data_IF_854710434340
#
_entry.id   IF_854710434340
#
_cell.length_a   1.000
_cell.length_b   1.000
_cell.length_c   1.000
_cell.angle_alpha   90.00
_cell.angle_beta   90.00
_cell.angle_gamma   90.00
#
_symmetry.space_group_name_H-M   'P 1'
#
loop_
_entity.id
_entity.type
_entity.pdbx_description
1 polymer ?
#
# COMPACT_ATOMS: atom_id res chain seq x y z
N UNK A 1 -23.67 -11.40 -1.43
CA UNK A 1 -22.33 -10.56 -1.35
C UNK A 1 -22.18 -9.72 -2.99
N UNK A 2 -22.05 -10.74 -4.64
CA UNK A 2 -21.53 -10.43 -4.85
C UNK A 2 -22.63 -9.09 -5.62
N UNK A 3 -23.61 -9.31 -5.68
CA UNK A 3 -24.39 -7.45 -6.06
C UNK A 3 -24.07 -6.70 -4.89
N UNK A 4 -23.87 -6.77 -4.15
CA UNK A 4 -22.99 -5.50 -3.03
C UNK A 4 -22.19 -5.08 -3.75
N UNK A 5 -20.94 -6.27 -3.61
CA UNK A 5 -19.48 -5.81 -4.61
C UNK A 5 -19.87 -5.03 -6.21
N UNK A 6 -20.78 -5.67 -6.86
CA UNK A 6 -21.62 -4.92 -7.92
C UNK A 6 -21.50 -3.89 -7.53
N UNK A 7 -22.54 -3.31 -6.76
CA UNK A 7 -23.19 -1.98 -6.60
C UNK A 7 -21.83 -1.38 -6.23
N UNK A 8 -21.02 -1.58 -5.08
CA UNK A 8 -19.72 -0.98 -5.00
C UNK A 8 -18.99 -0.47 -5.73
N UNK A 9 -18.84 -0.93 -7.08
CA UNK A 9 -17.60 -0.73 -8.24
C UNK A 9 -18.25 0.42 -9.02
N UNK A 10 -19.77 -0.05 -9.42
CA UNK A 10 -21.13 0.95 -9.82
C UNK A 10 -20.85 2.43 -9.13
N UNK A 11 -21.26 2.55 -8.15
CA UNK A 11 -20.45 3.43 -7.32
C UNK A 11 -19.15 4.74 -7.91
N UNK A 12 -18.05 3.75 -7.44
CA UNK A 12 -17.19 4.34 -8.19
C UNK A 12 -17.00 4.57 -9.59
N UNK A 13 -17.32 3.71 -10.01
CA UNK A 13 -17.98 4.39 -11.78
C UNK A 13 -18.69 5.63 -12.05
N UNK A 14 -19.83 5.82 -11.29
CA UNK A 14 -20.47 6.61 -11.48
C UNK A 14 -20.32 7.78 -10.68
N UNK A 15 -19.40 7.65 -9.81
CA UNK A 15 -18.53 8.90 -9.08
C UNK A 15 -19.51 9.09 -7.55
N UNK A 16 -18.65 9.33 -6.65
CA UNK A 16 -19.32 9.64 -4.81
C UNK A 16 -18.41 10.44 -4.75
N UNK A 17 -19.03 10.85 -3.21
CA UNK A 17 -18.50 12.47 -2.66
C UNK A 17 -16.86 12.13 -2.87
N UNK A 18 -16.50 14.03 -2.46
CA UNK A 18 -15.17 14.53 -2.67
C UNK A 18 -14.25 14.10 -3.94
N UNK A 19 -15.13 13.72 -5.22
CA UNK A 19 -14.54 13.58 -6.63
C UNK A 19 -14.08 12.41 -6.84
N UNK A 20 -14.40 11.45 -5.72
CA UNK A 20 -14.12 9.60 -6.03
C UNK A 20 -14.95 9.14 -7.07
N UNK A 21 -14.06 8.94 -8.26
CA UNK A 21 -14.46 8.62 -9.82
C UNK A 21 -13.48 8.15 -10.35
N UNK A 22 -13.83 7.24 -11.21
CA UNK A 22 -13.26 6.36 -12.18
C UNK A 22 -13.08 7.41 -13.13
N UNK A 23 -12.38 7.41 -13.87
CA UNK A 23 -11.80 8.62 -15.31
C UNK A 23 -12.11 7.95 -16.61
N UNK A 24 -12.00 8.70 -17.46
CA UNK A 24 -11.41 8.23 -18.93
C UNK A 24 -10.32 7.20 -19.33
N UNK A 25 -9.36 7.43 -18.44
CA UNK A 25 -8.03 6.59 -18.21
C UNK A 25 -8.40 5.13 -17.39
N UNK A 26 -9.04 4.96 -17.05
CA UNK A 26 -9.68 3.39 -16.00
C UNK A 26 -9.18 3.30 -14.81
N UNK A 27 -8.51 4.68 -14.56
CA UNK A 27 -7.87 4.60 -12.80
C UNK A 27 -8.53 5.67 -12.20
N UNK A 28 -9.01 5.65 -10.57
CA UNK A 28 -9.82 5.83 -9.96
C UNK A 28 -9.19 7.72 -9.83
N UNK A 29 -9.65 8.94 -9.85
CA UNK A 29 -8.94 10.23 -9.15
C UNK A 29 -9.84 10.37 -8.03
N UNK A 30 -9.62 11.12 -7.03
CA UNK A 30 -9.69 11.22 -5.68
C UNK A 30 -9.49 12.88 -5.33
N UNK A 31 -10.53 13.05 -4.22
CA UNK A 31 -9.95 14.38 -3.74
C UNK A 31 -10.27 15.74 -3.99
N UNK A 32 -10.24 16.43 -3.12
CA UNK A 32 -11.49 17.87 -2.96
C UNK A 32 -9.93 19.09 -2.26
N UNK A 33 -10.04 20.35 -2.49
CA UNK A 33 -8.79 20.81 -1.40
C UNK A 33 -9.33 20.97 -0.04
N UNK A 34 -8.31 20.97 0.57
CA UNK A 34 -8.80 20.98 2.11
C UNK A 34 -9.05 19.64 2.73
N UNK A 35 -9.34 18.23 1.83
CA UNK A 35 -9.62 16.70 2.26
C UNK A 35 -8.50 16.01 1.87
N UNK A 36 -8.25 15.32 3.02
CA UNK A 36 -7.51 13.83 2.84
C UNK A 36 -8.51 12.67 2.82
N UNK A 37 -8.00 12.09 2.06
CA UNK A 37 -8.76 10.44 1.48
C UNK A 37 -8.19 9.24 1.56
N UNK A 38 -6.93 9.31 2.14
CA UNK A 38 -5.61 8.17 1.89
C UNK A 38 -5.67 7.94 3.47
N UNK A 39 -4.90 6.49 3.77
CA UNK A 39 -4.48 6.20 5.29
C UNK A 39 -3.27 7.32 5.94
N UNK A 40 -2.70 8.29 4.41
CA UNK A 40 -1.85 9.04 4.92
C UNK A 40 -2.71 10.42 4.99
N UNK A 41 -3.70 10.53 6.32
CA UNK A 41 -4.97 11.84 6.67
C UNK A 41 -4.65 12.71 7.34
N UNK A 42 -3.17 13.22 8.22
CA UNK A 42 -3.23 13.85 9.30
C UNK A 42 -3.32 15.30 8.62
N UNK A 43 -4.00 16.11 9.26
CA UNK A 43 -4.67 17.48 9.16
C UNK A 43 -4.30 18.37 10.48
N UNK A 44 -3.79 19.30 9.91
CA UNK A 44 -3.63 20.45 11.45
C UNK A 44 -4.71 21.63 10.87
N UNK A 45 -5.96 21.82 11.71
CA UNK A 45 -6.51 23.03 11.42
C UNK A 45 -6.80 22.65 10.14
N UNK A 46 -6.82 24.07 9.32
CA UNK A 46 -6.98 23.59 7.37
C UNK A 46 -5.95 23.15 6.91
N UNK A 47 -4.28 22.94 7.43
CA UNK A 47 -3.84 22.10 6.36
C UNK A 47 -3.92 20.82 6.59
N UNK A 48 -3.93 20.60 5.14
CA UNK A 48 -3.67 19.14 4.90
C UNK A 48 -2.19 18.74 4.56
N UNK A 49 -1.43 17.73 5.33
CA UNK A 49 -0.32 18.24 5.91
C UNK A 49 0.64 17.12 4.76
N UNK A 50 -0.17 15.54 3.85
CA UNK A 50 0.17 15.04 3.29
C UNK A 50 -1.40 15.00 1.89
N UNK A 51 -0.95 16.05 1.15
CA UNK A 51 -2.12 16.13 -0.15
C UNK A 51 -1.97 15.06 -1.02
N UNK A 52 -2.84 14.24 -1.30
CA UNK A 52 -2.47 13.09 -2.47
C UNK A 52 -4.06 13.12 -3.02
N UNK A 53 -4.35 14.49 -3.42
CA UNK A 53 -5.55 14.69 -4.01
C UNK A 53 -5.09 14.25 -5.97
N UNK A 54 -5.76 13.38 -6.40
CA UNK A 54 -5.68 13.41 -8.03
C UNK A 54 -5.63 10.94 -7.74
N UNK A 55 -4.99 10.73 -8.21
CA UNK A 55 -4.86 9.37 -8.30
C UNK A 55 -3.81 8.56 -7.79
N UNK A 56 -3.63 8.30 -6.18
CA UNK A 56 -3.19 7.93 -5.71
C UNK A 56 -2.53 6.41 -6.03
N UNK A 57 -1.53 6.22 -5.90
CA UNK A 57 -0.65 4.99 -6.04
C UNK A 57 -1.57 3.70 -5.89
N UNK A 58 -1.42 3.44 -4.60
CA UNK A 58 -1.86 2.01 -3.66
C UNK A 58 -3.41 2.33 -3.93
N UNK A 59 -4.14 3.47 -3.86
CA UNK A 59 -5.55 3.35 -4.55
C UNK A 59 -6.04 2.80 -5.82
N UNK A 60 -5.07 2.98 -6.62
CA UNK A 60 -4.97 1.94 -8.21
C UNK A 60 -4.76 0.96 -8.09
N UNK A 61 -3.44 0.27 -7.47
CA UNK A 61 -3.26 -0.85 -6.89
C UNK A 61 -4.60 -1.66 -6.36
N UNK A 62 -5.20 -1.46 -5.42
CA UNK A 62 -6.57 -1.26 -5.17
C UNK A 62 -7.74 -1.81 -6.02
N UNK A 63 -8.26 -0.93 -6.60
CA UNK A 63 -8.99 -0.32 -7.76
C UNK A 63 -8.57 -1.89 -9.01
N UNK A 64 -7.49 -1.95 -9.48
CA UNK A 64 -7.49 -3.19 -10.39
C UNK A 64 -7.56 -4.39 -9.51
N UNK A 65 -7.12 -4.89 -8.37
CA UNK A 65 -7.00 -5.89 -7.57
C UNK A 65 -8.70 -6.57 -7.65
N UNK A 66 -9.49 -5.19 -7.25
CA UNK A 66 -10.80 -5.38 -6.93
C UNK A 66 -11.34 -5.76 -8.25
N UNK A 67 -11.14 -5.06 -9.30
CA UNK A 67 -11.43 -5.53 -10.82
C UNK A 67 -11.20 -6.59 -11.49
N UNK A 68 -10.11 -7.41 -10.91
CA UNK A 68 -9.69 -8.78 -11.39
C UNK A 68 -10.58 -9.44 -10.47
N UNK A 69 -10.61 -9.56 -9.28
CA UNK A 69 -11.29 -10.62 -7.97
C UNK A 69 -12.83 -10.21 -8.80
N UNK A 70 -13.13 -9.38 -9.06
CA UNK A 70 -14.85 -9.35 -9.37
C UNK A 70 -14.96 -10.16 -10.79
N UNK A 71 -14.12 -9.96 -11.83
CA UNK A 71 -14.21 -10.68 -12.86
C UNK A 71 -13.95 -12.31 -12.58
N UNK A 72 -13.07 -12.27 -11.38
CA UNK A 72 -13.40 -14.09 -11.13
C UNK A 72 -14.78 -14.23 -10.69
N UNK A 73 -15.35 -13.74 -10.23
CA UNK A 73 -16.48 -13.71 -9.19
C UNK A 73 -17.46 -13.61 -10.32
N UNK A 74 -17.59 -12.55 -11.34
CA UNK A 74 -18.66 -13.08 -12.62
C UNK A 74 -18.33 -14.30 -13.02
N UNK A 75 -17.43 -14.98 -13.26
CA UNK A 75 -17.09 -16.11 -14.12
C UNK A 75 -17.51 -17.03 -13.13
N UNK A 76 -17.53 -17.43 -11.97
CA UNK A 76 -17.74 -18.21 -10.96
C UNK A 76 -19.34 -18.01 -10.64
N UNK A 77 -20.03 -17.23 -11.09
CA UNK A 77 -21.57 -16.97 -11.21
C UNK A 77 -22.40 -17.11 -12.34
N UNK A 78 -21.49 -17.28 -13.39
CA UNK A 78 -21.65 -17.42 -14.53
C UNK A 78 -22.66 -16.10 -15.53
N UNK A 79 -22.31 -15.30 -14.88
CA UNK A 79 -21.82 -13.79 -15.63
C UNK A 79 -21.28 -13.56 -16.45
N UNK A 80 -21.18 -13.83 -17.57
CA UNK A 80 -20.26 -13.54 -18.85
C UNK A 80 -20.17 -12.24 -19.31
N UNK A 81 -21.42 -11.55 -19.24
CA UNK A 81 -21.28 -9.77 -19.23
C UNK A 81 -20.56 -9.09 -18.53
N UNK A 82 -20.79 -9.37 -17.17
CA UNK A 82 -20.50 -8.78 -16.25
C UNK A 82 -18.38 -8.89 -15.86
N UNK A 83 -18.46 -10.32 -16.49
CA UNK A 83 -16.73 -10.91 -16.62
C UNK A 83 -16.13 -9.89 -17.44
N UNK A 84 -16.30 -10.08 -19.00
CA UNK A 84 -15.98 -9.15 -19.75
C UNK A 84 -15.86 -7.71 -19.44
N UNK A 85 -16.95 -7.30 -18.90
CA UNK A 85 -16.52 -5.93 -18.35
C UNK A 85 -15.64 -5.65 -17.91
N UNK A 86 -15.57 -6.31 -16.49
CA UNK A 86 -14.36 -6.37 -15.22
C UNK A 86 -13.09 -6.52 -16.10
N UNK A 87 -13.06 -7.55 -16.68
CA UNK A 87 -11.87 -7.71 -17.69
C UNK A 87 -11.03 -6.89 -18.44
N UNK A 88 -12.05 -5.66 -19.10
CA UNK A 88 -11.57 -4.61 -20.18
C UNK A 88 -11.69 -3.37 -19.17
N UNK A 89 -12.05 -3.25 -17.95
CA UNK A 89 -11.78 -2.34 -17.21
C UNK A 89 -10.43 -2.08 -16.41
N UNK A 90 -10.06 -3.60 -16.06
CA UNK A 90 -8.66 -3.83 -15.56
C UNK A 90 -7.90 -3.57 -16.27
N UNK A 91 -7.90 -4.28 -17.69
CA UNK A 91 -6.86 -3.96 -18.78
C UNK A 91 -6.88 -2.45 -19.24
N UNK A 92 -7.43 -1.52 -19.07
CA UNK A 92 -7.34 -0.12 -19.10
C UNK A 92 -6.93 -0.04 -17.88
N UNK A 93 -7.50 -0.10 -16.79
CA UNK A 93 -6.68 0.43 -15.54
C UNK A 93 -4.98 -0.27 -15.62
N UNK A 94 -4.45 -1.24 -15.77
CA UNK A 94 -3.36 -1.59 -15.91
C UNK A 94 -2.45 -0.84 -16.66
N UNK A 95 -2.61 -0.91 -18.32
CA UNK A 95 -1.94 -0.43 -19.22
C UNK A 95 -1.61 1.06 -18.78
N UNK A 96 -2.98 1.72 -18.31
CA UNK A 96 -2.91 3.23 -18.04
C UNK A 96 -2.03 3.80 -16.58
N UNK A 97 -1.54 2.48 -16.17
CA UNK A 97 -1.01 2.78 -14.68
C UNK A 97 -0.07 2.87 -14.94
N UNK A 98 0.69 1.36 -15.77
CA UNK A 98 2.40 1.38 -15.86
C UNK A 98 3.10 2.73 -17.52
N UNK A 99 2.16 3.22 -18.16
CA UNK A 99 2.58 4.68 -18.41
C UNK A 99 2.51 5.90 -18.01
N UNK A 100 1.72 6.14 -16.71
CA UNK A 100 1.41 7.72 -16.13
C UNK A 100 2.53 7.34 -14.80
N UNK A 101 2.64 5.86 -14.01
CA UNK A 101 2.98 5.95 -12.70
C UNK A 101 4.63 5.90 -12.90
N UNK A 102 5.07 5.26 -14.12
CA UNK A 102 6.70 4.45 -13.83
C UNK A 102 7.24 5.85 -13.72
N UNK A 103 8.36 6.25 -12.85
CA UNK A 103 9.86 7.30 -12.89
C UNK A 103 10.75 6.76 -13.45
N UNK A 104 10.93 6.89 -14.58
CA UNK A 104 12.29 6.32 -15.32
C UNK A 104 13.30 6.59 -14.31
N UNK A 105 13.72 7.92 -13.98
CA UNK A 105 14.84 8.43 -13.13
C UNK A 105 15.36 7.61 -12.06
N UNK A 106 14.21 7.49 -11.43
CA UNK A 106 14.26 6.73 -9.88
C UNK A 106 13.70 5.34 -10.10
N UNK A 107 13.74 4.66 -10.78
CA UNK A 107 13.22 3.30 -11.41
C UNK A 107 12.55 2.60 -10.82
N UNK A 108 10.94 3.73 -9.44
CA UNK A 108 10.16 3.41 -8.90
C UNK A 108 9.10 3.82 -9.66
N UNK A 109 8.03 4.28 -8.68
CA UNK A 109 6.46 4.78 -9.32
C UNK A 109 6.53 6.05 -8.50
N UNK A 110 5.80 7.12 -9.25
CA UNK A 110 5.05 8.21 -8.49
C UNK A 110 4.19 7.89 -7.64
N UNK A 111 4.33 8.87 -6.80
CA UNK A 111 3.35 8.72 -5.27
C UNK A 111 1.98 8.95 -5.51
N UNK A 112 1.50 9.98 -6.61
CA UNK A 112 0.27 10.19 -6.89
C UNK A 112 0.38 11.40 -8.32
N UNK A 113 -0.82 10.84 -9.77
CA UNK A 113 -0.44 11.20 -10.41
C UNK A 113 -1.48 12.16 -10.52
N UNK A 114 -1.55 13.14 -11.31
CA UNK A 114 -2.69 14.13 -12.22
C UNK A 114 -3.51 14.98 -10.86
N UNK A 115 -3.36 15.65 -10.19
CA UNK A 115 -3.56 16.28 -9.18
C UNK A 115 -2.70 17.84 -9.48
N UNK A 116 -1.77 17.92 -10.61
CA UNK A 116 -0.34 18.60 -10.45
C UNK A 116 0.48 17.72 -11.61
N UNK A 117 1.77 18.66 -11.16
CA UNK A 117 3.00 17.70 -11.53
C UNK A 117 3.39 16.27 -10.75
N UNK A 118 3.19 15.24 -11.49
CA UNK A 118 3.46 13.95 -11.00
C UNK A 118 4.32 14.24 -9.34
N UNK A 119 3.99 13.34 -8.05
CA UNK A 119 4.52 13.52 -7.11
C UNK A 119 5.70 12.13 -7.21
N UNK A 120 7.04 12.98 -7.18
CA UNK A 120 8.43 11.58 -6.63
C UNK A 120 8.73 11.32 -5.77
N UNK A 121 8.06 11.63 -4.45
CA UNK A 121 8.07 11.00 -3.23
C UNK A 121 8.08 9.94 -3.06
N UNK A 122 9.56 9.21 -2.67
CA UNK A 122 9.45 7.85 -2.20
C UNK A 122 8.81 7.76 -0.92
N UNK A 123 7.44 7.05 -0.91
CA UNK A 123 6.86 6.59 -0.14
C UNK A 123 6.38 5.13 -0.14
N UNK A 124 6.10 3.96 0.67
CA UNK A 124 5.85 3.10 0.89
C UNK A 124 4.42 2.43 0.39
N UNK A 125 3.66 3.21 -0.28
CA UNK A 125 2.61 2.92 -1.40
C UNK A 125 2.62 2.55 -2.21
N UNK A 126 3.61 2.96 -3.08
CA UNK A 126 4.16 1.96 -4.32
C UNK A 126 4.16 0.40 -4.07
N UNK A 127 4.05 -0.07 -2.95
CA UNK A 127 4.74 -1.74 -2.48
C UNK A 127 3.75 -2.40 -2.89
N UNK A 128 1.80 -1.68 -3.07
CA UNK A 128 0.65 -2.13 -2.65
C UNK A 128 0.87 -2.86 -4.66
N UNK A 129 1.75 -2.31 -5.56
CA UNK A 129 0.96 -2.29 -6.81
C UNK A 129 1.99 -4.10 -7.16
N UNK A 130 3.09 -3.92 -6.35
CA UNK A 130 3.17 -5.49 -6.02
C UNK A 130 2.96 -6.25 -5.45
N UNK A 131 2.43 -6.33 -3.67
CA UNK A 131 2.27 -6.89 -2.96
C UNK A 131 1.02 -8.14 -2.95
N UNK A 132 -0.30 -6.88 -3.72
CA UNK A 132 -1.17 -7.49 -3.57
C UNK A 132 -1.34 -9.01 -4.49
N UNK A 133 -2.73 -9.66 -4.14
CA UNK A 133 -2.53 -10.53 -5.50
C UNK A 133 -2.75 -10.44 -7.16
N UNK A 134 -3.22 -9.75 -7.06
CA UNK A 134 -3.10 -9.37 -8.47
C UNK A 134 -1.77 -7.85 -9.15
N UNK A 135 -0.50 -8.11 -9.39
CA UNK A 135 0.19 -7.12 -9.17
C UNK A 135 0.04 -6.41 -10.56
N UNK A 136 0.28 -5.33 -10.78
CA UNK A 136 0.05 -4.29 -11.75
C UNK A 136 1.30 -3.99 -12.40
N UNK A 137 2.70 -4.57 -11.70
CA UNK A 137 3.97 -4.22 -12.93
C UNK A 137 4.45 -5.50 -13.30
N UNK A 138 4.96 -5.00 -14.58
CA UNK A 138 5.90 -6.26 -14.63
C UNK A 138 6.91 -6.74 -14.21
N UNK A 139 7.32 -8.06 -14.22
CA UNK A 139 8.43 -8.88 -13.17
C UNK A 139 9.75 -7.72 -12.87
N UNK A 140 10.52 -7.04 -13.85
CA UNK A 140 11.37 -5.96 -13.50
C UNK A 140 11.49 -5.04 -12.72
N UNK A 141 10.27 -4.28 -13.11
CA UNK A 141 9.76 -2.80 -12.50
C UNK A 141 9.32 -3.38 -10.86
N UNK A 142 8.48 -4.95 -10.80
CA UNK A 142 8.16 -4.89 -9.42
C UNK A 142 9.57 -5.24 -8.51
N UNK A 143 9.68 -5.49 -9.03
CA UNK A 143 11.88 -6.08 -8.60
C UNK A 143 12.36 -4.63 -8.17
N UNK A 144 12.54 -3.71 -9.14
CA UNK A 144 13.06 -2.42 -8.94
C UNK A 144 12.21 -1.41 -8.12
N UNK A 145 11.02 -1.47 -7.43
CA UNK A 145 10.15 -0.97 -6.45
C UNK A 145 10.72 -1.50 -5.45
N UNK A 146 11.01 -3.10 -4.99
CA UNK A 146 10.73 -4.00 -4.06
C UNK A 146 12.01 -3.21 -3.35
N UNK A 147 13.45 -3.17 -4.41
CA UNK A 147 14.44 -2.85 -4.05
C UNK A 147 14.72 -1.41 -3.00
N UNK A 148 13.80 0.03 -4.14
CA UNK A 148 13.77 1.25 -3.73
C UNK A 148 12.95 1.49 -2.87
N UNK A 149 12.07 0.60 -2.08
CA UNK A 149 11.32 0.72 -0.73
C UNK A 149 12.37 -0.12 0.02
N UNK A 150 13.13 -1.33 0.09
CA UNK A 150 13.94 -1.64 0.63
C UNK A 150 14.95 -0.76 0.92
N UNK A 151 15.69 -0.05 -0.02
CA UNK A 151 16.81 0.92 0.34
C UNK A 151 16.30 1.85 1.21
N UNK A 152 15.21 2.91 0.84
CA UNK A 152 14.99 4.09 1.40
C UNK A 152 14.31 3.99 2.37
N UNK A 153 12.88 3.05 2.73
CA UNK A 153 12.14 2.93 3.89
C UNK A 153 12.30 2.04 4.50
N UNK A 154 12.94 0.87 4.86
CA UNK A 154 12.66 -0.11 5.20
C UNK A 154 13.56 0.12 6.81
N UNK A 155 13.44 -0.53 8.29
CA UNK A 155 13.80 0.08 9.16
C UNK A 155 13.50 -1.40 9.90
N UNK A 156 14.31 -1.56 11.24
CA UNK A 156 14.06 -2.73 12.16
C UNK A 156 12.28 -3.19 12.82
N UNK A 157 11.35 -1.44 12.53
CA UNK A 157 10.04 -2.09 13.19
C UNK A 157 9.05 -1.47 11.87
N UNK A 158 9.33 -1.73 10.57
CA UNK A 158 8.58 -1.17 9.67
C UNK A 158 8.57 -0.49 8.68
N UNK A 159 8.21 -0.04 7.92
CA UNK A 159 8.65 1.01 6.62
C UNK A 159 8.55 2.92 6.99
N UNK A 160 9.32 3.47 6.75
CA UNK A 160 9.65 4.79 7.13
C UNK A 160 8.16 5.36 6.27
N UNK A 161 7.21 6.11 6.10
CA UNK A 161 6.27 7.04 5.43
C UNK A 161 6.59 7.88 4.14
N UNK A 162 8.10 8.61 4.36
CA UNK A 162 8.41 9.22 3.42
C UNK A 162 10.36 8.93 3.64
N UNK A 163 10.97 9.18 2.49
CA UNK A 163 12.31 8.45 2.80
C UNK A 163 12.59 9.88 2.69
N UNK A 164 14.36 9.69 3.93
CA UNK A 164 14.96 10.83 4.67
C UNK A 164 15.74 11.65 3.80
N UNK A 165 15.61 10.82 2.59
CA UNK A 165 16.07 12.25 1.63
C UNK A 165 15.08 13.13 1.00
N UNK A 166 14.04 12.89 0.76
CA UNK A 166 13.21 14.19 0.93
C UNK A 166 12.93 15.43 1.53
N UNK A 167 13.00 16.40 1.08
CA UNK A 167 13.11 18.06 2.29
C UNK A 167 11.59 17.86 2.83
N UNK A 168 10.85 17.49 2.96
CA UNK A 168 9.65 17.07 4.01
C UNK A 168 9.82 16.11 5.06
N UNK A 169 10.69 15.87 5.01
CA UNK A 169 10.65 14.39 6.28
C UNK A 169 11.35 15.02 7.29
N UNK A 170 10.54 14.32 8.38
CA UNK A 170 10.68 14.32 9.81
C UNK A 170 10.06 12.99 10.53
N UNK A 171 11.84 12.82 10.70
CA UNK A 171 12.15 11.54 11.88
C UNK A 171 11.83 11.41 12.82
N UNK A 172 10.81 12.63 13.66
CA UNK A 172 10.60 12.49 15.01
C UNK A 172 9.17 12.92 14.99
N UNK A 173 8.59 12.49 15.81
CA UNK A 173 7.19 11.98 16.19
C UNK A 173 7.24 12.79 17.88
N UNK A 174 7.37 13.93 17.61
CA UNK A 174 7.18 15.23 18.91
C UNK A 174 6.94 16.30 18.85
N UNK A 175 6.82 16.85 20.33
CA UNK A 175 6.43 18.53 20.59
C UNK A 175 4.84 18.05 20.31
N UNK A 176 4.20 19.08 20.29
CA UNK A 176 3.01 19.52 20.72
C UNK A 176 1.80 18.71 19.51
N UNK A 177 0.73 19.09 19.43
CA UNK A 177 -0.37 18.36 18.52
C UNK A 177 0.05 18.88 16.85
N UNK A 178 0.21 19.74 16.75
CA UNK A 178 0.51 20.29 15.14
C UNK A 178 2.00 19.90 15.33
N UNK A 179 2.78 19.54 15.59
CA UNK A 179 3.98 19.06 15.00
C UNK A 179 4.51 17.56 15.30
N UNK A 180 3.20 17.02 15.74
CA UNK A 180 3.32 15.27 15.67
C UNK A 180 2.66 14.70 14.67
N UNK A 181 1.18 15.68 14.49
CA UNK A 181 0.95 15.49 13.20
C UNK A 181 0.94 16.15 11.65
N UNK A 182 2.21 16.75 11.96
CA UNK A 182 3.07 17.57 10.83
C UNK A 182 4.02 16.50 10.54
N UNK A 183 4.19 15.37 11.53
CA UNK A 183 5.82 14.15 11.28
C UNK A 183 4.55 12.98 11.00
N UNK A 184 3.64 12.95 11.47
CA UNK A 184 2.57 11.41 11.02
C UNK A 184 3.09 10.79 9.90
N UNK A 185 2.80 11.00 9.21
CA UNK A 185 2.86 10.80 7.66
C UNK A 185 3.79 10.80 6.67
N UNK A 186 4.96 11.75 6.94
CA UNK A 186 6.28 12.57 6.54
C UNK A 186 7.94 11.66 7.20
N UNK A 187 7.67 10.61 7.67
CA UNK A 187 9.07 10.01 7.68
C UNK A 187 8.58 8.93 9.14
N UNK A 188 7.80 9.28 10.05
CA UNK A 188 7.40 8.22 10.61
C UNK A 188 7.06 6.69 10.33
N UNK A 189 8.05 5.72 10.93
CA UNK A 189 7.79 4.09 10.46
C UNK A 189 6.47 3.41 10.92
N UNK A 190 5.90 2.67 10.29
CA UNK A 190 4.31 2.35 9.99
C UNK A 190 4.93 0.77 10.03
N UNK A 191 4.55 0.12 11.54
CA UNK A 191 4.63 -1.43 11.37
C UNK A 191 4.13 -2.45 10.27
N UNK A 192 2.85 -2.07 10.29
CA UNK A 192 1.63 -2.88 9.45
C UNK A 192 2.26 -2.72 7.90
N UNK A 193 3.10 -1.65 7.56
CA UNK A 193 3.52 -1.59 5.85
C UNK A 193 4.96 -3.17 5.75
N UNK A 194 5.21 -3.74 7.51
CA UNK A 194 5.70 -4.50 7.01
C UNK A 194 5.59 -5.87 6.30
N UNK A 195 4.05 -5.65 6.32
CA UNK A 195 3.31 -7.17 6.03
C UNK A 195 3.29 -7.40 4.32
N UNK A 196 3.08 -5.96 3.66
CA UNK A 196 2.77 -5.38 2.44
C UNK A 196 4.21 -5.89 1.66
N UNK A 197 5.15 -5.46 2.44
CA UNK A 197 6.92 -5.20 2.29
C UNK A 197 6.92 -6.64 1.90
N UNK A 198 7.06 -7.76 2.84
CA UNK A 198 7.47 -9.17 3.12
C UNK A 198 6.87 -9.46 1.99
N UNK A 199 5.17 -9.49 1.45
CA UNK A 199 4.60 -9.87 0.96
C UNK A 199 5.47 -9.72 -0.94
N UNK A 200 5.62 -8.45 -0.96
CA UNK A 200 6.32 -8.27 -2.01
C UNK A 200 7.43 -9.05 -1.98
N UNK A 201 8.79 -8.66 -1.03
CA UNK A 201 9.79 -9.16 -1.49
C UNK A 201 9.72 -10.87 -1.58
N UNK A 202 8.86 -11.35 -0.97
CA UNK A 202 8.75 -12.86 -1.21
C UNK A 202 8.45 -13.13 -2.76
N UNK A 203 7.46 -12.02 -3.18
CA UNK A 203 7.02 -12.39 -4.38
C UNK A 203 8.09 -12.25 -5.37
N UNK A 204 8.56 -11.21 -5.80
CA UNK A 204 9.64 -10.82 -6.45
C UNK A 204 11.11 -11.71 -6.31
N UNK A 205 10.83 -12.60 -5.55
CA UNK A 205 12.79 -13.40 -5.15
C UNK A 205 11.90 -15.10 -5.28
N UNK A 206 10.39 -14.95 -5.90
CA UNK A 206 9.88 -16.79 -6.49
C UNK A 206 9.43 -17.20 -5.21
N UNK A 207 9.38 -17.03 -3.97
CA UNK A 207 9.20 -17.43 -2.98
C UNK A 207 9.98 -18.56 -2.17
N UNK A 208 11.27 -18.12 -2.39
CA UNK A 208 12.60 -19.19 -2.20
C UNK A 208 12.51 -19.11 -0.73
N UNK A 209 13.36 -20.24 -0.47
CA UNK A 209 14.02 -20.22 1.33
C UNK A 209 14.40 -19.33 1.89
N UNK A 210 15.50 -18.71 0.88
CA UNK A 210 16.17 -17.82 1.23
C UNK A 210 15.49 -16.57 1.48
N UNK A 211 14.45 -16.34 0.28
CA UNK A 211 13.75 -15.36 0.86
C UNK A 211 12.96 -14.89 1.67
N UNK A 212 12.12 -16.13 2.07
CA UNK A 212 11.79 -16.47 3.27
C UNK A 212 12.18 -16.29 4.79
N UNK A 213 13.61 -16.93 4.66
CA UNK A 213 14.58 -16.81 5.47
C UNK A 213 14.65 -15.33 6.32
N UNK A 214 14.95 -14.58 4.72
CA UNK A 214 15.30 -12.90 4.92
C UNK A 214 13.96 -12.34 5.65
N UNK A 215 13.07 -12.73 5.15
CA UNK A 215 11.70 -11.77 5.93
C UNK A 215 11.68 -12.26 7.19
N UNK A 216 12.01 -13.70 7.75
CA UNK A 216 11.84 -13.80 8.98
C UNK A 216 12.80 -13.00 9.94
N UNK A 217 13.81 -12.80 9.37
CA UNK A 217 14.92 -12.13 10.16
C UNK A 217 14.24 -10.62 10.13
N UNK A 218 13.28 -9.84 9.31
CA UNK A 218 12.88 -8.64 9.67
C UNK A 218 11.35 -8.53 10.16
N UNK A 219 10.75 -9.69 10.83
CA UNK A 219 10.06 -10.10 11.75
C UNK A 219 10.84 -9.73 13.13
N UNK A 220 11.68 -10.44 13.10
CA UNK A 220 12.25 -10.48 14.82
C UNK A 220 12.24 -8.91 15.76
N UNK A 221 12.78 -7.68 15.64
CA UNK A 221 12.33 -6.83 15.84
C UNK A 221 11.18 -6.35 16.82
N UNK A 222 10.03 -7.10 15.76
CA UNK A 222 8.68 -6.54 16.29
C UNK A 222 8.16 -7.58 17.07
N UNK A 223 8.72 -8.87 16.81
CA UNK A 223 8.90 -10.11 18.26
C UNK A 223 9.01 -9.44 19.30
N UNK A 224 10.25 -9.00 19.21
CA UNK A 224 11.05 -8.57 20.40
C UNK A 224 10.19 -7.53 21.51
N UNK A 225 9.33 -6.96 20.73
CA UNK A 225 8.86 -5.45 20.56
C UNK A 225 7.80 -6.08 21.39
N UNK A 226 7.00 -7.20 21.38
CA UNK A 226 5.97 -7.52 21.76
C UNK A 226 6.29 -7.79 23.25
N UNK A 227 7.59 -7.90 24.15
CA UNK A 227 7.84 -8.01 25.35
C UNK A 227 7.98 -6.60 25.91
N UNK A 228 7.98 -5.52 24.91
CA UNK A 228 8.18 -3.95 25.25
C UNK A 228 6.80 -3.44 25.72
N UNK A 229 6.50 -1.84 25.86
CA UNK A 229 5.56 -1.31 25.88
C UNK A 229 4.13 -1.86 25.85
N UNK A 230 3.33 -1.93 25.79
CA UNK A 230 2.30 -2.80 25.31
C UNK A 230 2.16 -4.21 25.35
N UNK A 231 3.35 -4.64 25.77
CA UNK A 231 3.19 -6.16 26.36
C UNK A 231 2.03 -7.24 25.56
N UNK A 232 2.80 -7.69 24.53
CA UNK A 232 1.71 -8.57 23.14
C UNK A 232 1.51 -7.80 22.24
N UNK A 233 1.56 -6.52 22.38
CA UNK A 233 0.93 -5.64 21.23
C UNK A 233 2.16 -4.99 20.71
N UNK A 234 1.79 -4.30 19.41
CA UNK A 234 3.04 -3.83 18.64
C UNK A 234 2.56 -2.42 18.53
N UNK A 235 3.52 -1.22 18.80
CA UNK A 235 2.86 0.48 18.55
C UNK A 235 2.37 0.41 17.04
N UNK A 236 1.79 1.48 17.13
CA UNK A 236 1.04 2.19 16.05
C UNK A 236 2.12 2.82 15.01
N UNK A 237 2.79 3.27 15.43
CA UNK A 237 3.96 3.99 15.14
C UNK A 237 5.67 4.26 15.84
N UNK A 238 6.40 4.37 15.04
CA UNK A 238 8.01 4.49 15.59
C UNK A 238 8.42 5.64 14.98
N UNK A 239 9.57 6.13 15.27
CA UNK A 239 10.44 7.38 15.16
C UNK A 239 11.16 6.42 13.62
N UNK A 240 10.88 7.62 12.67
CA UNK A 240 11.51 7.87 11.35
C UNK A 240 12.98 7.53 11.77
N UNK A 241 13.95 8.00 12.55
CA UNK A 241 15.51 8.34 13.28
C UNK A 241 15.45 7.27 14.06
N UNK A 242 16.86 6.97 14.01
CA UNK A 242 17.44 6.06 15.05
C UNK A 242 16.87 6.82 16.68
N UNK A 243 16.54 6.17 17.98
CA UNK A 243 16.59 5.05 17.71
C UNK A 243 15.36 3.89 17.44
N UNK A 244 14.65 4.82 16.51
CA UNK A 244 13.15 4.25 16.62
C UNK A 244 12.46 4.01 17.63
N UNK A 245 12.04 5.15 18.62
CA UNK A 245 11.48 5.20 19.76
C UNK A 245 9.96 4.69 19.15
N UNK A 246 9.00 4.21 20.07
CA UNK A 246 8.06 3.75 19.99
C UNK A 246 6.81 4.87 19.89
N UNK A 247 5.92 5.11 19.52
CA UNK A 247 4.94 6.20 19.68
C UNK A 247 3.84 6.06 19.07
N UNK A 248 2.64 7.35 19.30
CA UNK A 248 1.72 6.80 18.89
C UNK A 248 0.68 5.77 19.71
N UNK A 249 -0.40 5.16 19.59
CA UNK A 249 -0.90 4.41 20.18
C UNK A 249 -0.10 2.79 20.73
N UNK A 250 -0.23 2.37 21.97
CA UNK A 250 0.95 1.24 22.54
C UNK A 250 0.19 -0.32 22.10
N UNK A 251 -1.10 0.27 21.03
CA UNK A 251 -1.70 -1.29 20.51
C UNK A 251 -2.71 -0.81 19.24
N UNK A 252 -1.60 -1.18 18.28
CA UNK A 252 -2.45 -1.07 17.19
C UNK A 252 -2.70 -2.47 15.97
N UNK A 253 -3.81 -2.43 16.11
CA UNK A 253 -4.57 -3.94 15.22
C UNK A 253 -4.18 -4.03 14.19
N UNK A 254 -3.88 -3.24 13.10
CA UNK A 254 -3.35 -3.49 11.78
C UNK A 254 -1.56 -4.00 12.08
N UNK A 255 -1.03 -3.33 12.99
CA UNK A 255 0.57 -3.77 13.09
C UNK A 255 0.41 -5.31 13.63
N UNK A 256 -0.52 -5.60 14.80
CA UNK A 256 -0.14 -6.83 14.73
C UNK A 256 -0.75 -8.17 13.86
N UNK A 257 -1.61 -7.45 13.05
CA UNK A 257 -2.53 -8.15 12.29
C UNK A 257 -1.64 -8.47 11.01
N UNK A 258 -1.19 -7.87 10.47
CA UNK A 258 -0.22 -7.46 9.38
C UNK A 258 0.89 -8.38 9.79
N UNK A 259 1.98 -8.15 10.88
CA UNK A 259 2.74 -9.20 11.03
C UNK A 259 2.51 -10.80 11.20
N UNK A 260 1.60 -10.47 11.95
CA UNK A 260 0.93 -11.96 11.76
C UNK A 260 0.47 -12.67 10.64
N UNK A 261 -0.19 -11.93 9.51
CA UNK A 261 -0.39 -12.70 8.16
C UNK A 261 0.90 -12.94 7.52
N UNK A 262 1.91 -11.78 7.49
CA UNK A 262 3.09 -11.96 7.07
C UNK A 262 3.86 -13.22 7.62
N UNK A 263 4.05 -13.57 8.65
CA UNK A 263 4.69 -14.66 9.23
C UNK A 263 4.30 -15.89 8.31
N UNK A 264 2.45 -16.09 8.97
CA UNK A 264 1.74 -17.22 8.66
C UNK A 264 1.82 -17.69 6.89
N UNK A 265 1.82 -16.46 6.08
CA UNK A 265 1.17 -16.87 4.88
C UNK A 265 2.85 -16.68 4.39
N UNK A 266 3.72 -15.96 4.07
CA UNK A 266 4.55 -15.54 3.26
C UNK A 266 6.16 -16.43 3.82
N UNK A 267 6.41 -16.28 5.24
CA UNK A 267 7.15 -16.89 5.69
C UNK A 267 7.31 -18.25 6.25
N UNK A 268 5.95 -19.10 6.62
CA UNK A 268 5.64 -20.05 6.69
C UNK A 268 5.06 -20.70 5.50
N UNK A 269 4.59 -19.80 4.43
CA UNK A 269 3.88 -21.00 3.44
C UNK A 269 2.52 -21.04 3.37
N UNK A 270 1.75 -20.99 5.01
CA UNK A 270 0.81 -21.56 4.92
C UNK A 270 -0.79 -20.65 4.39
N UNK A 271 -0.59 -20.90 3.23
CA UNK A 271 -1.84 -20.04 2.75
C UNK A 271 -3.11 -20.90 3.01
N UNK A 272 -4.03 -19.85 3.67
CA UNK A 272 -5.56 -20.39 4.01
C UNK A 272 -6.16 -21.61 2.94
N UNK A 273 -6.86 -22.74 3.32
CA UNK A 273 -7.47 -23.34 1.98
C UNK A 273 -9.01 -22.76 1.68
N UNK A 274 -8.91 -22.42 0.48
CA UNK A 274 -10.05 -21.53 -0.53
C UNK A 274 -9.82 -20.49 -1.27
N UNK A 275 -8.42 -19.94 -0.96
CA UNK A 275 -8.07 -18.48 -1.69
C UNK A 275 -7.04 -18.62 -2.20
N UNK A 276 -7.14 -20.02 -2.71
CA UNK A 276 -6.34 -20.28 -4.20
C UNK A 276 -6.50 -19.99 -5.23
N UNK A 277 -6.86 -18.68 -5.98
CA UNK A 277 -7.30 -17.91 -7.06
C UNK A 277 -6.30 -18.83 -8.49
N UNK A 278 -6.78 -19.38 -9.43
CA UNK A 278 -6.07 -20.08 -10.15
C UNK A 278 -5.09 -18.72 -10.71
N UNK A 279 -3.45 -19.17 -10.72
CA UNK A 279 -2.76 -18.00 -11.28
C UNK A 279 -2.53 -18.19 -12.82
N UNK A 280 -3.77 -17.64 -13.52
CA UNK A 280 -4.02 -17.62 -15.15
C UNK A 280 -4.50 -16.24 -14.89
N UNK A 281 -4.58 -14.87 -14.96
CA UNK A 281 -4.76 -14.12 -15.91
C UNK A 281 -3.87 -13.54 -16.20
N UNK A 282 -3.44 -13.59 -17.44
CA UNK A 282 -2.86 -12.34 -18.14
C UNK A 282 -2.79 -13.59 -19.79
#
# INVERSE_FOLDING_TARGET
LYPVFADIIGWHVRGTRYGIKLDPSGLLASGEPGVQLTWMDAKVGDWVVTPRRGKPVEIQALWYNALCVMEDLARRFGDEADQKRYRAMAMLAIENFNRFFWHEKDACLYDVVNGGPPDPSIRPNQIFAVSLTHSMLPPERAKSVVEKVQEHLLTPYGLRSLAPSDPQYRGRYTGGPAERDAAYHQGTVWPWLIGPFITAYVKVNGGSPAARSQAAEWLKPLQDHLSEGGLGHISEIFDGDPPHRACGCIAQAWSVGEVLRAYVEDVKGLIPQGIACSRQCC
#
